data_IF_266979349908
#
_entry.id   IF_266979349908
#
_cell.length_a   1.000
_cell.length_b   1.000
_cell.length_c   1.000
_cell.angle_alpha   90.00
_cell.angle_beta   90.00
_cell.angle_gamma   90.00
#
_symmetry.space_group_name_H-M   'P 1'
#
loop_
_entity.id
_entity.type
_entity.pdbx_description
1 polymer ?
#
# COMPACT_ATOMS: atom_id res chain seq x y z
N UNK A 1 -30.39 -33.92 -39.29
CA UNK A 1 -29.01 -33.92 -40.23
C UNK A 1 -28.96 -32.77 -40.91
N UNK A 2 -27.76 -31.60 -40.69
CA UNK A 2 -26.77 -31.76 -40.51
C UNK A 2 -26.20 -30.04 -40.08
N UNK A 3 -25.42 -30.20 -38.47
CA UNK A 3 -24.35 -29.27 -38.43
C UNK A 3 -24.63 -27.85 -38.24
N UNK A 4 -24.42 -27.38 -36.94
CA UNK A 4 -24.38 -26.14 -36.93
C UNK A 4 -22.94 -25.64 -35.53
N UNK A 5 -22.08 -25.47 -36.57
CA UNK A 5 -20.56 -25.29 -36.03
C UNK A 5 -20.83 -24.01 -35.59
N UNK A 6 -21.37 -23.84 -34.40
CA UNK A 6 -21.09 -22.53 -33.16
C UNK A 6 -19.47 -22.70 -32.75
N UNK A 7 -19.01 -22.49 -33.96
CA UNK A 7 -17.17 -21.97 -33.72
C UNK A 7 -17.45 -20.58 -32.21
N UNK A 8 -17.67 -21.37 -30.82
CA UNK A 8 -17.14 -20.30 -29.73
C UNK A 8 -15.79 -19.97 -29.54
N UNK A 9 -15.20 -19.21 -30.49
CA UNK A 9 -14.16 -18.66 -30.68
C UNK A 9 -13.84 -18.38 -28.92
N UNK A 10 -13.11 -18.93 -28.37
CA UNK A 10 -12.22 -18.54 -26.61
C UNK A 10 -11.24 -17.70 -27.04
N UNK A 11 -11.54 -16.47 -27.37
CA UNK A 11 -10.59 -15.31 -27.46
C UNK A 11 -9.93 -15.25 -25.72
N UNK A 12 -8.79 -16.02 -26.06
CA UNK A 12 -7.74 -16.04 -24.82
C UNK A 12 -6.67 -15.26 -25.53
N UNK A 13 -7.00 -13.67 -24.09
CA UNK A 13 -5.69 -13.07 -24.64
C UNK A 13 -5.00 -12.95 -23.78
N UNK A 14 -3.58 -13.37 -23.76
CA UNK A 14 -2.49 -13.45 -23.08
C UNK A 14 -2.77 -12.46 -22.36
N UNK A 15 -3.15 -11.89 -21.11
CA UNK A 15 -2.45 -10.41 -20.14
C UNK A 15 -0.75 -10.84 -20.37
N UNK A 16 -0.03 -10.51 -21.09
CA UNK A 16 1.05 -9.91 -20.90
C UNK A 16 0.85 -8.39 -19.96
N UNK A 17 1.06 -8.80 -18.91
CA UNK A 17 1.85 -7.79 -17.94
C UNK A 17 3.44 -7.40 -18.06
N UNK A 18 3.48 -6.41 -18.92
CA UNK A 18 4.67 -6.32 -18.79
C UNK A 18 5.47 -5.58 -17.64
N UNK A 19 6.60 -6.34 -16.83
CA UNK A 19 7.48 -5.82 -16.11
C UNK A 19 7.69 -4.68 -16.45
N UNK A 20 7.51 -3.37 -15.78
CA UNK A 20 7.68 -2.28 -16.29
C UNK A 20 8.75 -1.88 -15.12
N UNK A 21 10.05 -1.53 -15.44
CA UNK A 21 11.17 -1.30 -14.29
C UNK A 21 10.63 0.42 -13.72
N UNK A 22 10.54 0.96 -13.15
CA UNK A 22 10.60 2.36 -12.64
C UNK A 22 11.53 3.01 -11.96
N UNK A 23 11.67 4.16 -12.13
CA UNK A 23 12.71 4.77 -11.45
C UNK A 23 12.70 5.06 -9.91
N UNK A 24 13.91 5.05 -9.16
CA UNK A 24 13.10 5.38 -7.68
C UNK A 24 12.70 6.72 -6.97
N UNK A 25 12.54 7.67 -8.15
CA UNK A 25 12.16 9.10 -7.73
C UNK A 25 10.53 9.17 -8.08
N UNK A 26 10.12 8.20 -9.20
CA UNK A 26 8.38 8.15 -9.42
C UNK A 26 8.03 6.86 -8.31
N UNK A 27 8.65 5.62 -8.24
CA UNK A 27 7.87 5.35 -6.87
C UNK A 27 8.44 6.01 -5.58
N UNK A 28 8.93 6.61 -5.17
CA UNK A 28 8.91 7.46 -4.27
C UNK A 28 7.92 8.36 -4.12
N UNK A 29 7.35 8.71 -5.34
CA UNK A 29 6.37 9.99 -5.02
C UNK A 29 5.05 8.96 -5.26
N UNK A 30 4.85 7.64 -6.05
CA UNK A 30 4.17 7.06 -5.74
C UNK A 30 3.73 6.03 -4.74
N UNK A 31 4.41 6.35 -3.52
CA UNK A 31 4.62 5.47 -2.25
C UNK A 31 3.90 6.97 -1.81
N UNK A 32 4.27 7.70 -1.91
CA UNK A 32 4.37 9.35 -0.66
C UNK A 32 3.03 9.66 -0.98
N UNK A 33 2.38 9.07 -1.94
CA UNK A 33 1.08 9.61 -2.43
C UNK A 33 0.05 8.13 -2.58
N UNK A 34 0.02 7.24 -2.55
CA UNK A 34 -0.69 6.11 -2.74
C UNK A 34 -0.86 5.69 -1.33
N UNK A 35 0.20 5.45 -0.38
CA UNK A 35 -0.12 4.70 1.19
C UNK A 35 -0.49 4.99 2.04
N UNK A 36 -0.46 7.13 1.92
CA UNK A 36 -1.89 7.25 2.88
C UNK A 36 -3.49 7.16 2.49
N UNK A 37 -3.72 7.42 1.20
CA UNK A 37 -5.47 7.03 0.59
C UNK A 37 -5.11 5.39 0.91
N UNK A 38 -4.62 4.61 0.85
CA UNK A 38 -4.47 3.18 0.77
C UNK A 38 -4.82 2.84 2.13
N UNK A 39 -3.82 3.02 3.22
CA UNK A 39 -3.51 2.95 4.98
C UNK A 39 -5.12 4.11 5.22
N UNK A 40 -5.57 4.92 4.76
CA UNK A 40 -6.72 5.79 5.63
C UNK A 40 -8.16 6.06 4.56
N UNK A 41 -8.29 4.57 4.07
CA UNK A 41 -9.57 4.17 4.03
C UNK A 41 -10.85 3.69 4.80
N UNK A 42 -12.02 4.43 4.85
CA UNK A 42 -12.63 3.83 5.66
C UNK A 42 -12.82 2.73 6.26
N UNK A 43 -12.40 1.58 5.65
CA UNK A 43 -12.63 0.05 5.96
C UNK A 43 -11.27 -0.41 6.58
N UNK A 44 -10.18 0.24 6.40
CA UNK A 44 -9.32 -0.13 6.79
C UNK A 44 -8.53 0.14 8.59
N UNK A 45 -7.73 -0.32 8.83
CA UNK A 45 -7.74 -0.46 10.43
C UNK A 45 -6.70 0.90 11.15
N UNK A 46 -6.13 1.48 10.04
CA UNK A 46 -5.81 2.85 10.99
C UNK A 46 -7.14 3.62 10.76
N UNK A 47 -8.50 3.77 10.30
CA UNK A 47 -9.37 4.28 10.48
C UNK A 47 -11.01 3.73 11.28
N UNK A 48 -10.97 2.16 11.40
CA UNK A 48 -11.49 1.59 12.26
C UNK A 48 -10.89 1.49 13.69
N UNK A 49 -9.65 1.65 14.07
CA UNK A 49 -9.03 1.78 15.19
C UNK A 49 -8.62 2.86 16.06
N UNK A 50 -8.61 4.37 15.51
CA UNK A 50 -8.47 5.45 16.04
C UNK A 50 -9.35 6.17 15.62
N UNK A 51 -9.57 6.85 16.88
CA UNK A 51 -10.31 8.02 16.97
C UNK A 51 -10.50 9.45 15.77
N UNK A 52 -9.84 9.31 14.34
CA UNK A 52 -9.11 10.15 14.05
C UNK A 52 -10.05 10.68 12.47
N UNK A 53 -9.82 11.83 12.06
CA UNK A 53 -11.04 12.49 11.16
C UNK A 53 -9.69 11.65 9.58
N UNK A 54 -10.34 11.93 8.87
CA UNK A 54 -9.83 11.64 7.42
C UNK A 54 -9.05 12.29 7.22
N UNK A 55 -8.95 13.30 7.19
CA UNK A 55 -7.70 14.26 6.71
C UNK A 55 -6.50 13.93 8.12
N UNK A 56 -6.91 14.02 9.08
CA UNK A 56 -6.16 13.50 10.68
C UNK A 56 -4.75 12.02 10.30
N UNK A 57 -6.27 11.19 9.68
CA UNK A 57 -5.38 10.16 9.15
C UNK A 57 -3.93 10.05 7.90
N UNK A 58 -4.79 11.13 7.14
CA UNK A 58 -3.81 10.98 6.01
C UNK A 58 -2.78 12.03 6.04
N UNK A 59 -3.04 13.34 6.89
CA UNK A 59 -1.67 13.94 7.51
C UNK A 59 -0.68 13.08 8.02
N UNK A 60 -0.96 12.66 9.06
CA UNK A 60 -0.40 11.65 10.08
C UNK A 60 0.59 10.60 8.68
N UNK A 61 -0.11 9.99 8.15
CA UNK A 61 0.15 8.94 7.11
C UNK A 61 1.42 9.53 6.47
N UNK A 62 0.78 10.81 5.72
CA UNK A 62 1.64 11.73 4.47
C UNK A 62 3.51 11.59 5.63
N UNK A 63 3.18 11.76 6.55
CA UNK A 63 4.24 12.46 7.50
C UNK A 63 5.12 11.17 7.87
N UNK A 64 4.80 9.73 8.18
CA UNK A 64 5.07 9.11 8.66
C UNK A 64 5.58 8.27 7.86
N UNK A 65 5.24 8.08 6.71
CA UNK A 65 5.65 7.69 5.25
C UNK A 65 6.95 8.54 5.11
N UNK A 66 6.87 9.59 4.92
CA UNK A 66 8.28 10.72 4.56
C UNK A 66 9.34 10.33 5.12
N UNK A 67 9.25 9.95 6.35
CA UNK A 67 10.14 9.76 7.51
C UNK A 67 10.50 8.18 7.35
N UNK A 68 9.85 7.14 6.49
CA UNK A 68 10.20 6.54 6.45
C UNK A 68 11.13 5.78 5.28
N UNK A 69 10.60 6.69 4.40
CA UNK A 69 11.32 6.94 3.03
C UNK A 69 12.86 7.21 3.28
N UNK A 70 12.80 8.50 3.64
CA UNK A 70 13.94 9.09 4.27
C UNK A 70 15.35 8.37 4.89
N UNK A 71 14.27 7.34 5.90
CA UNK A 71 15.41 6.35 6.85
C UNK A 71 15.67 5.35 5.44
N UNK A 72 15.20 4.87 4.77
CA UNK A 72 15.28 4.03 3.77
C UNK A 72 15.76 4.38 2.33
N UNK A 73 16.23 5.91 1.87
CA UNK A 73 16.59 5.90 0.88
C UNK A 73 17.66 5.87 0.38
N UNK A 74 18.38 5.71 0.84
CA UNK A 74 20.00 4.98 0.64
C UNK A 74 19.89 3.74 0.17
N UNK A 75 19.18 2.81 0.50
CA UNK A 75 19.23 1.37 0.39
C UNK A 75 18.14 0.89 -0.91
N UNK A 76 17.11 1.90 -1.32
CA UNK A 76 16.36 1.69 -2.45
C UNK A 76 17.15 1.82 -3.22
N UNK A 77 17.10 0.62 -4.43
CA UNK A 77 17.54 0.93 -5.80
C UNK A 77 17.33 1.97 -7.11
N UNK A 78 18.16 2.58 -7.58
CA UNK A 78 17.76 3.80 -8.21
C UNK A 78 17.00 3.52 -9.54
N UNK A 79 16.82 2.04 -10.11
CA UNK A 79 15.64 1.34 -11.08
C UNK A 79 15.27 0.24 -10.05
N UNK A 80 14.03 0.18 -9.85
CA UNK A 80 12.90 -0.55 -9.39
C UNK A 80 12.33 -1.80 -9.93
N UNK A 81 12.76 -3.02 -10.18
CA UNK A 81 12.65 -3.96 -10.85
C UNK A 81 10.94 -4.49 -10.54
N UNK A 82 10.07 -4.27 -11.05
CA UNK A 82 8.64 -4.67 -10.95
C UNK A 82 8.33 -6.31 -11.29
N UNK A 83 7.70 -6.89 -10.54
CA UNK A 83 6.89 -6.29 -9.15
C UNK A 83 7.63 -6.40 -8.16
N UNK A 84 8.85 -7.18 -7.71
CA UNK A 84 9.25 -7.86 -6.90
C UNK A 84 10.05 -6.85 -5.77
N UNK A 85 10.59 -5.53 -6.25
CA UNK A 85 11.40 -4.23 -5.81
C UNK A 85 10.36 -3.85 -4.65
N UNK A 86 9.14 -3.35 -5.58
CA UNK A 86 8.33 -2.60 -5.39
C UNK A 86 7.21 -2.79 -3.76
N UNK A 87 7.06 -4.58 -3.93
CA UNK A 87 6.54 -5.20 -2.92
C UNK A 87 7.37 -5.38 -2.25
N UNK A 88 8.67 -5.69 -2.05
CA UNK A 88 9.93 -5.51 -1.28
C UNK A 88 10.02 -4.36 -0.39
N UNK A 89 10.29 -2.91 -0.71
CA UNK A 89 10.56 -2.24 -0.61
C UNK A 89 9.13 -1.19 -0.12
N UNK A 90 7.84 -1.73 -0.68
CA UNK A 90 6.36 -1.39 -0.11
C UNK A 90 6.05 -1.99 0.95
N UNK A 91 6.29 -2.97 1.30
CA UNK A 91 6.38 -3.80 2.49
C UNK A 91 7.19 -3.11 3.63
N UNK A 92 8.28 -2.84 3.16
CA UNK A 92 9.26 -2.24 4.21
C UNK A 92 8.89 -0.51 4.92
N UNK A 93 8.27 -0.33 3.99
CA UNK A 93 8.03 1.48 3.98
C UNK A 93 6.78 1.66 4.96
N UNK A 94 5.81 0.43 4.30
CA UNK A 94 4.15 0.07 5.06
C UNK A 94 4.36 0.06 6.45
N UNK A 95 5.45 -0.91 6.78
CA UNK A 95 5.70 -1.68 8.18
C UNK A 95 5.99 -0.50 9.00
N UNK A 96 6.76 0.33 8.36
CA UNK A 96 7.59 1.62 9.26
C UNK A 96 6.69 2.33 9.39
N UNK A 97 5.61 2.76 8.66
CA UNK A 97 4.49 4.04 8.36
C UNK A 97 3.67 3.32 9.54
N UNK A 98 3.04 2.21 9.36
CA UNK A 98 1.94 2.12 10.16
C UNK A 98 2.69 1.47 11.59
N UNK A 99 3.82 1.29 12.22
CA UNK A 99 4.48 1.42 13.37
C UNK A 99 4.85 2.75 14.08
N UNK A 100 5.30 3.77 12.72
CA UNK A 100 5.02 5.21 13.63
C UNK A 100 3.65 5.92 13.56
N UNK A 101 3.07 5.53 12.93
CA UNK A 101 1.66 5.76 12.72
C UNK A 101 1.07 5.49 14.28
N UNK A 102 1.05 4.17 14.86
CA UNK A 102 0.37 3.65 16.01
C UNK A 102 1.13 4.31 17.30
N UNK A 103 2.58 4.59 17.30
CA UNK A 103 2.96 5.23 18.32
C UNK A 103 2.85 7.18 18.20
N UNK A 104 2.47 7.63 17.10
CA UNK A 104 2.16 8.98 17.02
C UNK A 104 0.50 8.97 17.57
N UNK A 105 0.04 7.83 17.58
CA UNK A 105 -1.39 8.16 17.46
C UNK A 105 -2.09 7.25 18.86
N UNK A 106 -1.17 6.76 19.86
CA UNK A 106 -1.67 6.13 20.52
C UNK A 106 -2.44 6.47 21.39
N UNK A 107 -2.78 7.51 21.86
CA UNK A 107 -3.40 8.44 22.69
C UNK A 107 -5.09 7.91 21.98
N UNK A 108 -4.96 8.26 21.06
CA UNK A 108 -6.35 8.32 20.42
C UNK A 108 -6.75 6.63 20.12
N UNK A 109 -6.00 5.39 19.84
CA UNK A 109 -6.61 3.83 19.86
C UNK A 109 -7.73 3.68 20.28
N UNK A 110 -8.84 3.23 19.78
CA UNK A 110 -10.31 2.93 20.62
C UNK A 110 -9.76 1.29 21.35
N UNK A 111 -9.55 1.31 22.28
CA UNK A 111 -9.99 0.03 23.37
C UNK A 111 -10.66 -0.80 22.83
N UNK A 112 -10.48 -2.12 22.10
CA UNK A 112 -11.76 -3.45 22.00
C UNK A 112 -10.59 -4.74 21.17
N UNK A 113 -10.96 -5.21 21.27
CA UNK A 113 -10.66 -6.73 20.59
C UNK A 113 -9.81 -6.62 19.60
N UNK A 114 -10.63 -6.12 18.71
CA UNK A 114 -9.89 -5.72 17.23
C UNK A 114 -8.79 -5.28 17.17
N UNK A 115 -8.90 -3.96 18.03
CA UNK A 115 -7.81 -2.51 17.87
C UNK A 115 -6.76 -2.95 18.93
N UNK A 116 -6.58 -4.00 20.13
CA UNK A 116 -5.48 -3.98 20.74
C UNK A 116 -4.80 -5.41 19.85
N UNK A 117 -5.33 -5.95 18.73
CA UNK A 117 -4.56 -7.25 18.38
C UNK A 117 -3.81 -6.70 16.88
N UNK A 118 -2.35 -6.59 17.13
CA UNK A 118 -1.71 -5.82 16.19
C UNK A 118 -1.72 -7.07 14.71
N UNK A 119 -2.14 -7.59 15.03
CA UNK A 119 -2.22 -8.68 13.55
C UNK A 119 -3.67 -8.20 13.06
N UNK A 120 -4.32 -7.32 12.92
CA UNK A 120 -5.22 -7.04 11.96
C UNK A 120 -5.24 -5.42 11.53
N UNK A 121 -3.75 -5.82 11.31
CA UNK A 121 -3.64 -4.74 10.32
C UNK A 121 -3.08 -5.43 9.01
#
# INVERSE_FOLDING_TARGET
MKIAIKLFMFLFLPLSGNAVDINKSDWVNNMSTALPSVFCSSRQYFRQCYDVTSQECQSTTISVTEICINNNIRNIPDVIIQPKDSTYWGTIIGQCAGKAYQLTLVSKRINSEKCNNSKNW
#
